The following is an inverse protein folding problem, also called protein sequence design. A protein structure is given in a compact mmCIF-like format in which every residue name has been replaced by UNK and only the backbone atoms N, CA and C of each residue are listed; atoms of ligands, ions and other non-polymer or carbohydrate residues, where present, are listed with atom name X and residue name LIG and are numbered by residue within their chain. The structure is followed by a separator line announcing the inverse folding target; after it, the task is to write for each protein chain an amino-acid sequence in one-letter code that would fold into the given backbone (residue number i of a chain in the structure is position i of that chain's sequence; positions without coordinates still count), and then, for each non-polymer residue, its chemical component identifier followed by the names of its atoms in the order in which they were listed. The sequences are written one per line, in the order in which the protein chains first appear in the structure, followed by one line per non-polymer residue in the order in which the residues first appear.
data_IF_411908821871
#
_entry.id   IF_411908821871
#
_cell.length_a   1.000
_cell.length_b   1.000
_cell.length_c   1.000
_cell.angle_alpha   90.00
_cell.angle_beta   90.00
_cell.angle_gamma   90.00
#
_symmetry.space_group_name_H-M   'P 1'
#
loop_
_entity.id
_entity.type
_entity.pdbx_description
1 polymer ?
#
# COMPACT_ATOMS: atom_id res chain seq x y z
N UNK A 1 -15.98 -10.76 1.83
CA UNK A 1 -14.76 -12.03 1.92
C UNK A 1 -13.77 -12.13 1.15
N UNK A 2 -12.16 -11.80 2.36
CA UNK A 2 -10.99 -12.34 1.37
C UNK A 2 -10.74 -13.42 0.77
N UNK A 3 -10.13 -13.59 0.17
CA UNK A 3 -9.65 -15.23 -0.42
C UNK A 3 -8.27 -15.83 0.25
N UNK A 4 -7.68 -14.70 0.75
CA UNK A 4 -6.67 -15.39 1.95
C UNK A 4 -6.53 -14.05 3.38
N UNK A 5 -6.06 -14.75 4.32
CA UNK A 5 -5.53 -13.68 5.89
C UNK A 5 -4.31 -13.26 5.21
N UNK A 6 -4.17 -12.00 5.81
CA UNK A 6 -2.82 -10.93 5.71
C UNK A 6 -2.58 -10.23 6.65
N UNK A 7 -1.59 -10.02 7.07
CA UNK A 7 -0.58 -8.75 7.69
C UNK A 7 0.17 -8.24 7.12
N UNK A 8 -0.20 -6.99 6.93
CA UNK A 8 0.10 -5.64 6.78
C UNK A 8 1.19 -4.80 7.70
N UNK A 9 2.29 -4.87 8.19
CA UNK A 9 3.26 -4.27 8.88
C UNK A 9 4.13 -2.88 8.28
N UNK A 10 4.46 -1.74 8.89
CA UNK A 10 5.49 -0.82 9.04
C UNK A 10 6.61 -1.39 9.13
N UNK A 11 7.94 -1.04 8.51
CA UNK A 11 8.97 -1.12 8.51
C UNK A 11 9.68 -1.39 10.16
N UNK A 12 8.89 -0.26 10.75
CA UNK A 12 9.33 -0.35 11.88
C UNK A 12 8.83 -1.13 12.95
N UNK A 13 7.72 -1.63 12.79
CA UNK A 13 6.66 -3.07 13.73
C UNK A 13 7.14 -3.78 13.18
N UNK A 14 7.77 -3.99 12.08
CA UNK A 14 8.52 -5.18 11.59
C UNK A 14 9.75 -5.11 12.15
N UNK A 15 10.32 -4.39 12.34
CA UNK A 15 11.69 -4.42 13.06
C UNK A 15 11.50 -4.65 14.69
N UNK A 16 10.49 -3.68 15.27
CA UNK A 16 10.16 -4.36 16.65
C UNK A 16 9.97 -5.70 17.12
N UNK A 17 9.50 -6.47 16.02
CA UNK A 17 9.20 -8.27 16.39
C UNK A 17 10.34 -9.12 15.67
N UNK A 18 10.98 -8.55 15.45
CA UNK A 18 12.46 -9.04 15.08
C UNK A 18 12.15 -9.42 13.45
N UNK A 19 11.10 -9.05 12.38
CA UNK A 19 11.17 -9.48 10.83
C UNK A 19 11.83 -8.55 10.27
N UNK A 20 12.52 -8.98 8.84
CA UNK A 20 12.39 -8.00 7.96
C UNK A 20 11.40 -8.72 6.83
N UNK A 21 10.40 -8.26 6.54
CA UNK A 21 9.40 -8.16 6.03
C UNK A 21 10.22 -7.52 4.36
N UNK A 22 9.36 -8.22 3.19
CA UNK A 22 9.09 -7.51 2.04
C UNK A 22 8.24 -6.90 1.51
N UNK A 23 8.48 -5.89 0.69
CA UNK A 23 7.91 -4.67 0.11
C UNK A 23 6.93 -5.29 -0.72
N UNK A 24 5.24 -5.41 -0.71
CA UNK A 24 4.32 -6.38 -0.75
C UNK A 24 3.15 -5.65 -1.61
N UNK A 25 2.34 -6.18 -2.59
CA UNK A 25 1.43 -5.80 -3.01
C UNK A 25 -0.16 -6.24 -2.31
N UNK A 26 0.08 -7.76 -1.97
CA UNK A 26 -0.72 -8.04 -1.04
C UNK A 26 -0.59 -9.50 -0.83
N UNK A 27 -0.83 -10.15 0.44
CA UNK A 27 -0.45 -11.30 1.02
C UNK A 27 -0.59 -12.75 0.17
N UNK A 28 -0.80 -12.78 -1.27
CA UNK A 28 -0.71 -13.85 -2.07
C UNK A 28 1.13 -13.45 -2.98
N UNK A 29 1.77 -12.41 -2.72
CA UNK A 29 3.15 -11.92 -3.27
C UNK A 29 3.81 -13.62 -2.56
N UNK A 30 4.64 -14.30 -3.54
CA UNK A 30 5.68 -15.56 -2.72
C UNK A 30 6.48 -14.91 -2.21
N UNK A 31 6.88 -13.96 -1.51
CA UNK A 31 7.39 -13.60 -1.15
C UNK A 31 7.39 -13.03 0.07
N UNK A 32 5.69 -12.60 1.03
CA UNK A 32 5.46 -12.57 2.28
C UNK A 32 6.17 -13.60 3.17
N UNK A 33 6.34 -13.07 4.09
CA UNK A 33 6.91 -14.06 5.12
C UNK A 33 5.67 -14.63 6.13
N UNK A 34 6.04 -16.17 6.59
CA UNK A 34 5.18 -16.69 7.56
C UNK A 34 4.56 -15.85 8.75
N UNK A 35 3.88 -15.60 9.79
CA UNK A 35 3.30 -14.86 10.62
C UNK A 35 2.48 -15.74 11.73
N UNK A 36 2.60 -15.79 12.85
CA UNK A 36 1.80 -16.13 13.61
C UNK A 36 0.74 -15.26 14.12
N UNK A 37 -0.51 -15.24 14.56
CA UNK A 37 -1.35 -14.58 15.02
C UNK A 37 -1.93 -14.74 16.30
N UNK A 38 -1.54 -14.54 17.18
CA UNK A 38 -2.72 -14.62 18.26
C UNK A 38 -4.01 -14.12 18.72
N UNK A 39 -5.07 -14.46 19.47
CA UNK A 39 -5.74 -14.03 19.72
C UNK A 39 -6.42 -14.82 21.04
N UNK A 40 -7.90 -13.92 21.42
CA UNK A 40 -7.57 -14.86 22.58
C UNK A 40 -8.19 -15.99 23.19
N UNK A 41 -8.60 -17.03 21.80
CA UNK A 41 -8.82 -18.14 21.72
C UNK A 41 -7.74 -19.17 21.61
N UNK A 42 -6.72 -18.94 20.70
CA UNK A 42 -5.82 -19.44 20.30
C UNK A 42 -4.71 -18.51 18.94
N UNK A 43 -4.18 -19.66 18.64
CA UNK A 43 -2.98 -18.87 17.32
C UNK A 43 -3.24 -19.38 15.83
N UNK A 44 -2.96 -18.57 15.39
CA UNK A 44 -3.25 -19.04 13.65
C UNK A 44 -1.62 -18.73 12.40
N UNK A 45 -1.09 -19.47 12.38
CA UNK A 45 0.28 -19.28 11.55
C UNK A 45 -0.31 -19.47 10.21
N UNK A 46 0.04 -18.13 9.17
CA UNK A 46 0.11 -17.87 7.93
C UNK A 46 1.42 -18.60 7.46
N UNK A 47 1.40 -18.97 6.94
CA UNK A 47 2.96 -20.21 5.65
C UNK A 47 3.40 -19.18 5.18
N UNK A 48 2.88 -18.06 4.73
CA UNK A 48 3.57 -17.20 3.26
C UNK A 48 3.13 -17.73 2.15
N UNK A 49 4.09 -18.06 1.03
CA UNK A 49 4.02 -18.70 -0.04
C UNK A 49 2.67 -18.86 -0.73
N UNK A 50 2.40 -17.65 -0.98
CA UNK A 50 1.51 -17.03 -1.97
C UNK A 50 -0.15 -17.63 -1.52
N UNK A 51 -0.34 -17.85 -0.32
CA UNK A 51 -1.36 -18.10 0.43
C UNK A 51 -1.97 -17.11 1.85
N UNK A 52 -1.60 -15.98 1.80
CA UNK A 52 -1.26 -14.96 2.86
C UNK A 52 -0.10 -15.26 3.90
N UNK A 53 0.32 -13.99 4.27
CA UNK A 53 1.85 -13.72 5.25
C UNK A 53 1.78 -12.06 5.39
N UNK A 54 3.02 -11.88 6.25
CA UNK A 54 3.48 -10.44 6.94
C UNK A 54 3.99 -10.08 5.97
N UNK A 55 3.72 -8.81 5.19
CA UNK A 55 4.60 -8.21 4.18
C UNK A 55 4.49 -6.04 4.63
N UNK A 56 5.43 -5.63 4.11
CA UNK A 56 5.20 -4.36 4.42
C UNK A 56 4.30 -3.68 3.22
N UNK A 57 3.31 -3.19 3.16
CA UNK A 57 2.68 -2.35 2.15
C UNK A 57 3.36 -1.89 1.12
N UNK A 58 3.50 -1.92 -0.29
CA UNK A 58 3.31 -1.25 -1.34
C UNK A 58 2.57 0.17 -1.40
N UNK A 59 2.65 1.46 -1.45
CA UNK A 59 2.18 2.31 -1.48
C UNK A 59 1.18 2.44 -2.64
N UNK A 60 -0.11 3.30 -2.61
CA UNK A 60 -0.98 2.93 -4.05
C UNK A 60 -1.73 3.72 -3.86
N UNK A 61 -2.79 3.82 -4.95
CA UNK A 61 -3.91 5.04 -4.98
C UNK A 61 -5.03 4.21 -5.35
N UNK A 62 -6.12 4.50 -4.59
CA UNK A 62 -7.24 3.43 -5.28
C UNK A 62 -8.24 4.85 -6.37
N UNK A 63 -8.73 4.69 -7.38
CA UNK A 63 -9.09 5.27 -7.93
C UNK A 63 -10.33 4.47 -8.71
N UNK A 64 -11.67 5.37 -9.00
CA UNK A 64 -12.62 4.58 -9.59
C UNK A 64 -12.20 4.92 -11.23
N UNK A 65 -12.84 4.05 -11.77
CA UNK A 65 -13.00 3.80 -13.67
C UNK A 65 -13.34 4.93 -14.10
N UNK A 66 -14.31 5.91 -13.51
CA UNK A 66 -13.92 7.49 -13.86
C UNK A 66 -13.04 8.48 -13.64
N UNK A 67 -12.48 8.16 -12.52
CA UNK A 67 -11.12 8.91 -12.09
C UNK A 67 -9.88 8.58 -13.38
N UNK A 68 -10.18 7.16 -13.08
CA UNK A 68 -8.91 6.44 -14.27
C UNK A 68 -9.18 7.02 -15.14
N UNK A 69 -9.90 6.90 -16.03
CA UNK A 69 -10.65 7.73 -17.41
C UNK A 69 -10.20 8.57 -17.50
N UNK A 70 -10.34 9.59 -17.12
CA UNK A 70 -9.91 11.65 -16.81
C UNK A 70 -8.38 11.86 -16.71
N UNK A 71 -8.14 10.64 -15.52
CA UNK A 71 -6.47 10.97 -15.82
C UNK A 71 -5.65 10.16 -17.02
N UNK A 72 -6.56 9.25 -17.69
CA UNK A 72 -5.30 8.14 -18.99
C UNK A 72 -4.90 7.41 -18.18
N UNK A 73 -4.82 7.52 -17.16
CA UNK A 73 -4.71 5.98 -16.56
C UNK A 73 -4.97 4.61 -16.03
N UNK A 74 -4.68 3.63 -15.73
CA UNK A 74 -5.43 1.96 -16.16
C UNK A 74 -4.33 0.96 -14.79
N UNK A 75 -5.19 0.54 -14.27
CA UNK A 75 -4.96 -0.34 -13.16
C UNK A 75 -3.36 -1.09 -13.72
N UNK A 76 -2.10 -0.76 -12.26
CA UNK A 76 -0.81 -1.33 -12.60
C UNK A 76 -0.15 0.11 -13.45
N UNK A 77 -0.63 1.22 -13.62
CA UNK A 77 0.04 2.23 -13.93
C UNK A 77 0.98 2.56 -12.45
N UNK A 78 2.03 3.54 -13.03
CA UNK A 78 2.90 4.23 -11.44
C UNK A 78 2.30 5.56 -12.05
N UNK A 79 2.13 6.66 -10.32
CA UNK A 79 1.97 7.94 -10.88
C UNK A 79 2.95 8.00 -9.48
N UNK A 80 3.19 9.85 -9.68
CA UNK A 80 3.61 10.77 -8.29
C UNK A 80 3.05 11.13 -7.64
N UNK A 81 3.21 11.21 -6.31
CA UNK A 81 2.59 12.13 -5.25
C UNK A 81 3.44 13.60 -4.66
N UNK A 82 2.73 14.76 -5.06
CA UNK A 82 3.91 15.68 -4.46
C UNK A 82 2.86 16.20 -3.01
N UNK A 83 3.55 16.29 -2.11
CA UNK A 83 3.32 16.95 -0.24
C UNK A 83 4.01 17.98 0.04
N UNK A 84 3.05 18.99 -0.02
CA UNK A 84 4.33 20.31 0.58
C UNK A 84 4.14 20.64 1.82
N UNK A 85 3.68 19.68 2.47
CA UNK A 85 2.93 20.12 4.26
C UNK A 85 4.70 20.05 4.41
N UNK A 86 4.48 20.34 6.35
CA UNK A 86 5.96 20.70 7.06
C UNK A 86 7.42 19.91 6.26
N UNK A 87 7.18 18.52 5.75
CA UNK A 87 8.27 17.98 4.81
C UNK A 87 8.24 17.73 3.57
N UNK A 88 8.12 18.75 2.29
CA UNK A 88 8.01 18.58 1.47
C UNK A 88 8.58 18.10 0.68
N UNK A 89 7.65 16.97 -0.15
CA UNK A 89 8.24 15.62 -0.81
C UNK A 89 7.52 15.37 -1.92
N UNK A 90 8.02 14.53 -2.88
CA UNK A 90 7.44 13.86 -4.20
C UNK A 90 7.75 12.21 -4.04
N UNK A 91 6.71 11.69 -3.63
CA UNK A 91 7.10 9.98 -3.23
C UNK A 91 6.43 9.52 -4.35
N UNK A 92 7.24 8.90 -5.36
CA UNK A 92 7.69 8.18 -6.64
C UNK A 92 6.97 6.75 -6.44
N UNK A 93 6.48 6.67 -7.71
CA UNK A 93 5.91 4.83 -8.01
C UNK A 93 4.65 4.33 -7.20
N UNK A 94 3.51 5.28 -6.99
CA UNK A 94 2.39 5.15 -6.29
C UNK A 94 1.40 4.26 -7.29
N UNK A 95 1.74 2.98 -6.89
CA UNK A 95 0.86 1.75 -7.67
C UNK A 95 -0.72 2.50 -7.86
N UNK A 96 -1.34 2.73 -9.31
CA UNK A 96 -2.54 2.60 -9.31
C UNK A 96 -3.16 1.22 -9.32
N UNK A 97 -3.99 1.58 -8.33
CA UNK A 97 -5.90 0.77 -8.68
C UNK A 97 -6.55 0.57 -8.81
N UNK A 98 -7.48 0.44 -9.80
CA UNK A 98 -8.40 0.78 -10.97
C UNK A 98 -9.76 -0.05 -10.14
N UNK A 99 -10.68 0.12 -9.33
CA UNK A 99 -12.41 -0.56 -9.55
C UNK A 99 -13.45 0.62 -9.69
N UNK A 100 -14.62 -0.28 -10.01
CA UNK A 100 -15.89 0.79 -9.92
C UNK A 100 -16.19 0.57 -8.63
N UNK A 101 -16.50 2.58 -8.20
CA UNK A 101 -17.15 2.54 -6.93
C UNK A 101 -15.90 2.78 -5.78
N UNK A 102 -14.94 2.40 -6.50
CA UNK A 102 -13.76 3.31 -5.68
C UNK A 102 -13.69 4.95 -4.98
N UNK A 103 -13.10 5.53 -4.43
CA UNK A 103 -12.69 7.02 -3.55
C UNK A 103 -11.51 6.99 -4.49
N UNK A 104 -10.86 8.32 -4.45
CA UNK A 104 -9.61 8.67 -4.79
C UNK A 104 -9.33 8.37 -3.51
N UNK A 105 -8.05 7.68 -3.41
CA UNK A 105 -7.67 7.71 -1.48
C UNK A 105 -6.44 7.05 -2.23
N UNK A 106 -4.82 7.75 -1.17
CA UNK A 106 -3.84 6.96 -1.42
C UNK A 106 -3.54 6.54 -0.36
N UNK A 107 -3.06 5.41 -0.08
CA UNK A 107 -2.28 4.09 1.08
C UNK A 107 -1.18 4.62 1.25
N UNK A 108 -0.80 5.06 2.18
CA UNK A 108 0.45 5.30 2.91
C UNK A 108 0.43 4.30 4.44
N UNK A 109 1.59 3.82 4.36
CA UNK A 109 2.04 3.30 5.79
C UNK A 109 2.51 4.49 6.96
N UNK A 110 2.41 4.11 8.18
CA UNK A 110 2.34 5.01 9.12
C UNK A 110 4.19 5.41 9.42
N UNK A 111 5.29 4.71 8.48
CA UNK A 111 6.32 5.08 8.65
C UNK A 111 6.58 5.92 7.66
N UNK A 112 6.13 5.80 5.99
CA UNK A 112 5.62 6.94 4.82
C UNK A 112 5.23 8.36 5.28
N UNK A 113 3.63 7.93 6.02
CA UNK A 113 3.22 9.03 6.57
C UNK A 113 4.24 10.18 7.83
N UNK A 114 4.41 9.57 8.58
CA UNK A 114 5.12 10.19 9.27
C UNK A 114 6.88 11.07 8.65
N UNK A 115 7.32 10.27 7.63
CA UNK A 115 8.59 10.53 7.06
C UNK A 115 8.31 12.00 6.30
N UNK A 116 6.61 12.05 5.78
CA UNK A 116 6.17 13.34 5.14
C UNK A 116 5.55 13.93 5.62
N UNK A 117 5.01 14.06 7.05
CA UNK A 117 4.33 14.47 7.64
C UNK A 117 2.86 14.96 7.80
N UNK A 118 2.67 13.48 7.22
CA UNK A 118 0.92 13.42 7.02
C UNK A 118 0.10 12.29 7.85
N UNK A 119 -1.18 12.78 8.17
CA UNK A 119 -1.99 12.13 8.98
C UNK A 119 -3.23 11.57 7.92
N UNK A 120 -4.12 10.67 8.40
CA UNK A 120 -5.01 10.77 7.58
C UNK A 120 -6.43 12.11 7.48
N UNK A 121 -6.54 11.89 6.23
CA UNK A 121 -7.59 12.68 5.92
C UNK A 121 -6.91 14.05 5.09
N UNK A 122 -5.60 13.96 5.18
CA UNK A 122 -4.77 15.27 4.15
C UNK A 122 -4.84 15.09 2.97
N UNK A 123 -4.49 16.18 1.72
CA UNK A 123 -3.98 15.80 0.58
C UNK A 123 -3.17 15.72 -0.16
N UNK A 124 -2.41 15.61 -1.28
CA UNK A 124 -1.06 15.82 -2.33
C UNK A 124 -1.76 15.91 -3.19
N UNK A 125 -0.96 16.65 -4.16
CA UNK A 125 -1.40 16.45 -5.81
C UNK A 125 -0.67 15.40 -6.20
N UNK A 126 -1.32 14.68 -7.06
CA UNK A 126 -0.94 13.71 -8.09
C UNK A 126 0.06 14.26 -9.46
N UNK A 127 1.17 14.03 -9.81
CA UNK A 127 1.63 14.19 -10.87
C UNK A 127 1.43 12.73 -11.88
N UNK A 128 0.97 13.05 -12.56
CA UNK A 128 0.17 12.06 -13.72
C UNK A 128 1.47 11.96 -15.00
N UNK A 129 2.27 11.12 -15.19
CA UNK A 129 3.55 11.32 -16.39
C UNK A 129 2.68 11.44 -17.95
N UNK A 130 2.72 12.66 -18.45
CA UNK A 130 2.58 13.01 -19.60
C UNK A 130 2.55 12.12 -21.05
N UNK A 131 3.46 10.93 -20.73
CA UNK A 131 3.67 9.90 -22.18
C UNK A 131 3.38 8.88 -21.67
N UNK A 132 2.27 8.07 -22.44
CA UNK A 132 1.81 6.90 -22.83
C UNK A 132 1.64 7.38 -24.15
N UNK A 133 1.90 7.33 -25.46
CA UNK A 133 1.92 7.13 -26.57
C UNK A 133 2.16 5.66 -27.00
#
# INVERSE_FOLDING_TARGET
PRPYSQVELSQTDALVIGMKLPIATNGADPACQPITIVGPEGAVTLTGKGNGGAFIARRHIHLSDKVAAKLSVKNGDLLDLRIDGPRPTTLHDILVRVKAGWFTEVHLDTDEGNAVGLRSGQSGTLIVPQNKG
#
